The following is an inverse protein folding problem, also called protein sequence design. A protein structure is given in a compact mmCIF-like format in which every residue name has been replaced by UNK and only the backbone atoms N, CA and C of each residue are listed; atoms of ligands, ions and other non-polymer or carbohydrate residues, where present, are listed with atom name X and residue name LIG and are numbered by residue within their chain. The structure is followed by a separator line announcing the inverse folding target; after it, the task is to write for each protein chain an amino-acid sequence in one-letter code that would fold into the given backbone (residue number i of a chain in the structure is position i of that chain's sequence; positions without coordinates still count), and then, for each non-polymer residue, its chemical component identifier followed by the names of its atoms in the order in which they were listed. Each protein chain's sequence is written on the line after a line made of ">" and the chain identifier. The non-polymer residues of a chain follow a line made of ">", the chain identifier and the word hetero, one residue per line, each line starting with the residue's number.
data_IF_926380090526
#
_entry.id   IF_926380090526
#
_cell.length_a   1.000
_cell.length_b   1.000
_cell.length_c   1.000
_cell.angle_alpha   90.00
_cell.angle_beta   90.00
_cell.angle_gamma   90.00
#
_symmetry.space_group_name_H-M   'P 1'
#
loop_
_entity.id
_entity.type
_entity.pdbx_description
1 polymer ?
#
# COMPACT_ATOMS: atom_id res chain seq x y z
N UNK A 1 23.05 -22.10 -16.83
CA UNK A 1 23.09 -22.45 -18.15
C UNK A 1 21.94 -21.99 -18.37
N UNK A 2 21.28 -21.20 -19.64
CA UNK A 2 20.25 -20.25 -19.43
C UNK A 2 18.94 -21.29 -19.79
N UNK A 3 17.73 -21.17 -18.94
CA UNK A 3 16.41 -21.59 -19.33
C UNK A 3 16.38 -21.21 -20.61
N UNK A 4 15.55 -22.60 -21.27
CA UNK A 4 14.36 -22.38 -22.73
C UNK A 4 13.18 -21.45 -22.31
N UNK A 5 12.55 -21.04 -23.01
CA UNK A 5 11.34 -20.37 -22.79
C UNK A 5 10.22 -21.60 -22.73
N UNK A 6 10.49 -22.85 -22.98
CA UNK A 6 9.05 -23.34 -22.35
C UNK A 6 9.34 -23.84 -20.86
N UNK A 7 10.64 -23.77 -20.56
CA UNK A 7 11.04 -24.09 -19.40
C UNK A 7 10.54 -22.88 -17.94
N UNK A 8 10.54 -21.95 -18.87
CA UNK A 8 10.21 -20.54 -18.01
C UNK A 8 8.37 -20.59 -17.94
N UNK A 9 7.89 -21.17 -18.96
CA UNK A 9 6.42 -20.98 -18.86
C UNK A 9 5.71 -22.18 -17.58
N UNK A 10 7.42 -23.71 -17.89
CA UNK A 10 6.82 -24.48 -16.43
C UNK A 10 6.90 -23.90 -14.99
N UNK A 11 7.59 -23.05 -14.84
CA UNK A 11 8.10 -22.32 -13.91
C UNK A 11 6.56 -21.74 -13.57
N UNK A 12 6.66 -21.00 -14.41
CA UNK A 12 5.30 -19.84 -14.22
C UNK A 12 4.29 -20.56 -14.14
N UNK A 13 3.72 -21.73 -14.59
CA UNK A 13 2.44 -22.49 -14.36
C UNK A 13 2.54 -22.65 -12.45
N UNK A 14 3.46 -23.26 -12.64
CA UNK A 14 3.36 -24.25 -11.32
C UNK A 14 3.72 -23.13 -10.15
N UNK A 15 4.21 -21.73 -10.17
CA UNK A 15 3.80 -20.41 -9.32
C UNK A 15 2.34 -20.28 -9.51
N UNK A 16 2.05 -20.17 -10.77
CA UNK A 16 0.47 -19.58 -11.10
C UNK A 16 -0.41 -20.73 -9.53
N UNK A 17 0.03 -22.22 -9.85
CA UNK A 17 -0.72 -22.66 -8.94
C UNK A 17 -0.61 -23.10 -7.27
N UNK A 18 0.71 -22.19 -6.82
CA UNK A 18 0.75 -22.02 -5.75
C UNK A 18 -0.51 -20.56 -4.71
N UNK A 19 -1.05 -20.28 -5.18
CA UNK A 19 -1.94 -19.15 -4.51
C UNK A 19 -1.16 -18.54 -4.31
N UNK A 20 -1.09 -17.52 -5.44
CA UNK A 20 0.09 -16.44 -5.19
C UNK A 20 -0.64 -15.32 -5.53
N UNK A 21 -0.79 -14.17 -4.94
CA UNK A 21 -2.29 -13.40 -5.16
C UNK A 21 -1.71 -12.41 -6.15
N UNK A 22 -0.36 -11.56 -5.76
CA UNK A 22 -0.01 -10.45 -6.29
C UNK A 22 0.83 -10.53 -7.62
N UNK A 23 0.71 -10.27 -8.62
CA UNK A 23 1.45 -10.18 -10.06
C UNK A 23 3.36 -9.98 -9.63
N UNK A 24 3.32 -8.98 -9.08
CA UNK A 24 4.54 -8.59 -8.38
C UNK A 24 5.40 -9.72 -7.64
N UNK A 25 4.85 -10.42 -6.77
CA UNK A 25 5.50 -11.14 -6.55
C UNK A 25 5.91 -12.69 -7.02
N UNK A 26 4.37 -13.31 -8.18
CA UNK A 26 4.76 -13.97 -8.95
C UNK A 26 6.13 -14.03 -9.83
N UNK A 27 6.40 -12.68 -10.56
CA UNK A 27 7.16 -12.40 -11.54
C UNK A 27 8.49 -12.57 -10.62
N UNK A 28 8.60 -12.08 -9.41
CA UNK A 28 9.79 -12.03 -8.77
C UNK A 28 9.88 -13.43 -8.09
N UNK A 29 8.90 -14.15 -8.31
CA UNK A 29 9.21 -16.24 -7.83
C UNK A 29 9.57 -16.87 -9.17
N UNK A 30 9.06 -16.60 -9.82
CA UNK A 30 9.88 -17.17 -11.34
C UNK A 30 11.00 -16.23 -11.79
N UNK A 31 11.24 -15.31 -11.31
CA UNK A 31 12.81 -15.16 -11.69
C UNK A 31 13.84 -16.03 -10.15
N UNK A 32 13.27 -15.92 -9.29
CA UNK A 32 14.00 -16.53 -8.27
C UNK A 32 13.63 -17.86 -8.23
N UNK A 33 12.94 -18.63 -8.95
CA UNK A 33 13.32 -19.75 -9.17
C UNK A 33 13.68 -20.24 -10.35
N UNK A 34 14.01 -19.58 -11.53
CA UNK A 34 14.46 -19.91 -12.92
C UNK A 34 16.51 -19.62 -12.64
N UNK A 35 16.44 -18.37 -11.71
CA UNK A 35 18.08 -18.18 -11.22
C UNK A 35 18.47 -19.34 -10.71
N UNK A 36 17.76 -19.49 -9.06
CA UNK A 36 17.94 -21.32 -8.61
C UNK A 36 18.10 -22.26 -9.42
N UNK A 37 17.44 -22.32 -10.07
CA UNK A 37 17.73 -23.77 -10.93
C UNK A 37 18.66 -23.52 -11.99
N UNK A 38 18.68 -22.16 -12.97
CA UNK A 38 19.52 -21.97 -13.68
C UNK A 38 21.64 -22.39 -13.00
N UNK A 39 21.43 -21.76 -11.36
CA UNK A 39 22.64 -22.03 -10.50
C UNK A 39 22.91 -23.67 -10.63
N UNK A 40 21.98 -24.17 -10.13
CA UNK A 40 22.00 -25.69 -9.69
C UNK A 40 22.72 -26.44 -10.58
N UNK A 41 21.92 -26.29 -11.71
CA UNK A 41 21.74 -26.97 -13.68
C UNK A 41 23.89 -26.81 -13.63
N UNK A 42 24.27 -25.70 -13.21
CA UNK A 42 24.93 -25.23 -13.75
C UNK A 42 26.43 -25.91 -12.57
N UNK A 43 25.82 -26.12 -11.12
CA UNK A 43 26.83 -26.47 -10.19
C UNK A 43 26.63 -28.14 -9.95
N UNK A 44 25.75 -28.60 -10.76
CA UNK A 44 25.75 -30.34 -10.41
C UNK A 44 25.19 -30.69 -11.92
N UNK A 45 25.62 -29.99 -12.47
CA UNK A 45 25.18 -30.72 -13.94
C UNK A 45 24.53 -31.85 -14.17
N UNK A 46 22.90 -31.06 -13.75
CA UNK A 46 21.99 -31.65 -13.60
C UNK A 46 21.32 -31.23 -14.61
N UNK A 47 20.15 -32.45 -14.86
CA UNK A 47 18.90 -32.01 -16.10
C UNK A 47 17.90 -30.96 -15.15
N UNK A 48 17.13 -29.83 -15.93
CA UNK A 48 16.23 -28.85 -15.95
C UNK A 48 15.43 -29.81 -14.71
N UNK A 49 14.93 -30.96 -15.19
CA UNK A 49 13.81 -31.92 -14.56
C UNK A 49 14.24 -31.69 -13.25
N UNK A 50 15.21 -32.61 -12.77
CA UNK A 50 16.14 -32.78 -11.54
C UNK A 50 16.41 -31.70 -10.25
N UNK A 51 16.81 -30.71 -11.38
CA UNK A 51 16.85 -28.84 -10.39
C UNK A 51 15.87 -28.74 -10.10
N UNK A 52 14.53 -28.61 -11.00
CA UNK A 52 13.43 -28.07 -10.72
C UNK A 52 12.69 -29.14 -9.94
N UNK A 53 12.81 -29.77 -8.83
CA UNK A 53 12.20 -30.80 -8.42
C UNK A 53 12.88 -30.81 -6.85
N UNK A 54 13.92 -30.39 -7.05
CA UNK A 54 14.97 -30.15 -5.75
C UNK A 54 14.72 -28.89 -5.21
N UNK A 55 14.79 -27.68 -6.25
CA UNK A 55 14.17 -26.01 -5.87
C UNK A 55 12.82 -26.27 -5.37
N UNK A 56 11.35 -26.52 -6.47
CA UNK A 56 10.49 -26.78 -5.51
C UNK A 56 10.37 -27.44 -4.42
N UNK A 57 10.98 -27.91 -3.56
CA UNK A 57 10.63 -29.01 -2.51
C UNK A 57 11.34 -27.96 -1.23
N UNK A 58 12.13 -27.25 -1.79
CA UNK A 58 13.21 -26.29 -0.81
C UNK A 58 12.24 -25.12 -0.89
N UNK A 59 11.35 -24.38 -1.76
CA UNK A 59 11.00 -23.30 -1.43
C UNK A 59 9.78 -22.74 -1.26
N UNK A 60 9.49 -22.29 0.00
CA UNK A 60 8.45 -21.84 0.61
C UNK A 60 7.75 -20.91 0.32
N UNK A 61 6.94 -20.65 -1.03
CA UNK A 61 6.05 -19.64 -1.85
C UNK A 61 4.93 -18.51 -0.82
N UNK A 62 4.85 -18.66 0.10
CA UNK A 62 3.98 -18.45 0.91
C UNK A 62 4.63 -17.29 2.19
N UNK A 63 5.88 -17.70 2.49
CA UNK A 63 7.22 -17.14 3.09
C UNK A 63 7.68 -16.07 2.35
N UNK A 64 7.83 -15.98 1.26
CA UNK A 64 8.15 -15.34 0.26
C UNK A 64 7.10 -14.14 -0.03
N UNK A 65 5.62 -14.71 -0.54
CA UNK A 65 4.22 -14.02 -0.39
C UNK A 65 4.35 -12.86 0.69
N UNK A 66 4.53 -13.52 1.83
CA UNK A 66 4.20 -12.81 3.30
C UNK A 66 5.74 -11.87 3.33
N UNK A 67 7.11 -12.20 3.02
CA UNK A 67 7.85 -11.37 3.93
C UNK A 67 7.68 -9.83 2.24
N UNK A 68 7.37 -10.63 1.25
CA UNK A 68 6.95 -9.26 0.16
C UNK A 68 5.86 -8.41 0.53
N UNK A 69 4.90 -9.11 0.61
CA UNK A 69 3.61 -7.88 1.27
C UNK A 69 4.14 -7.19 2.72
N UNK A 70 5.31 -7.41 3.51
CA UNK A 70 5.44 -7.01 4.95
C UNK A 70 6.45 -5.52 4.43
N UNK A 71 7.53 -5.99 3.32
CA UNK A 71 8.43 -5.18 3.03
C UNK A 71 7.60 -3.78 1.91
N UNK A 72 6.99 -4.24 1.37
CA UNK A 72 5.58 -3.23 0.56
C UNK A 72 4.75 -2.45 1.66
N UNK A 73 4.16 -2.81 2.81
CA UNK A 73 3.59 -2.33 4.05
C UNK A 73 4.86 -1.15 4.42
N UNK A 74 5.56 -1.74 5.06
CA UNK A 74 7.02 -0.73 5.26
C UNK A 74 7.36 0.07 4.52
N UNK A 75 7.56 -0.20 3.05
CA UNK A 75 8.11 0.92 2.43
C UNK A 75 6.52 1.86 2.29
N UNK A 76 5.76 1.59 2.23
CA UNK A 76 4.51 2.70 2.18
C UNK A 76 4.85 4.11 3.76
N UNK A 77 5.11 3.71 4.67
CA UNK A 77 4.96 4.21 5.53
C UNK A 77 6.41 4.65 5.60
N UNK A 78 7.41 4.16 5.14
CA UNK A 78 8.55 5.23 4.81
C UNK A 78 8.46 6.15 3.54
N UNK A 79 7.31 5.80 2.50
CA UNK A 79 7.17 6.83 1.56
C UNK A 79 6.46 8.31 1.87
N UNK A 80 5.05 7.38 3.25
CA UNK A 80 4.29 8.39 3.53
C UNK A 80 5.20 9.72 4.63
N UNK A 81 6.07 9.24 4.93
CA UNK A 81 7.17 9.87 6.15
C UNK A 81 7.99 10.95 5.11
N UNK A 82 8.35 10.53 3.79
CA UNK A 82 9.05 11.15 3.39
C UNK A 82 8.24 12.03 2.24
N UNK A 83 7.08 11.92 2.03
CA UNK A 83 6.27 13.18 1.63
C UNK A 83 6.16 14.28 2.53
N UNK A 84 5.61 13.56 3.82
CA UNK A 84 5.43 14.38 5.07
C UNK A 84 6.43 15.38 5.45
N UNK A 85 7.81 14.90 4.93
CA UNK A 85 9.30 15.47 5.42
C UNK A 85 9.42 16.44 3.66
N UNK A 86 9.21 16.30 2.58
CA UNK A 86 9.02 16.88 1.58
C UNK A 86 7.87 17.85 1.67
N UNK A 87 6.86 17.73 1.93
CA UNK A 87 5.76 18.90 2.07
C UNK A 87 5.98 20.07 2.97
N UNK A 88 6.44 19.45 4.57
CA UNK A 88 6.97 20.44 5.66
C UNK A 88 8.58 21.93 4.74
N UNK A 89 8.97 21.40 3.61
CA UNK A 89 9.89 21.73 3.30
C UNK A 89 9.77 22.86 2.11
N UNK A 90 8.36 22.56 1.46
CA UNK A 90 8.04 23.10 0.56
C UNK A 90 6.64 24.31 1.02
N UNK A 91 6.39 25.06 -0.13
CA UNK A 91 5.22 25.86 0.06
C UNK A 91 4.02 25.33 0.63
N UNK A 92 4.21 23.79 0.43
CA UNK A 92 2.85 22.65 0.77
C UNK A 92 3.00 23.15 2.39
N UNK A 93 3.79 23.25 2.94
CA UNK A 93 4.15 23.47 4.37
C UNK A 93 2.70 24.28 4.85
N UNK A 94 1.99 25.30 3.99
CA UNK A 94 0.78 25.64 4.45
C UNK A 94 -0.56 25.15 4.33
N UNK A 95 -0.40 23.72 3.82
CA UNK A 95 -1.76 23.22 3.45
C UNK A 95 -2.36 22.81 4.77
N UNK A 96 -1.43 21.85 5.99
CA UNK A 96 -2.08 21.38 7.13
C UNK A 96 -2.40 22.94 8.06
N UNK A 97 -1.92 23.97 7.91
CA UNK A 97 -2.21 25.61 8.54
C UNK A 97 -3.38 26.05 8.08
N UNK A 98 -3.40 26.17 7.21
CA UNK A 98 -4.48 26.78 5.96
C UNK A 98 -6.26 25.47 6.35
N UNK A 99 -5.77 24.63 6.62
CA UNK A 99 -6.44 23.51 6.86
C UNK A 99 -7.12 23.39 8.14
N UNK A 100 -6.63 23.57 9.07
CA UNK A 100 -6.11 23.94 10.59
C UNK A 100 -7.50 25.16 10.93
N UNK A 101 -6.70 26.26 10.24
CA UNK A 101 -7.96 27.45 10.63
C UNK A 101 -9.12 27.08 9.68
N UNK A 102 -9.25 26.30 8.81
CA UNK A 102 -10.71 26.18 8.26
C UNK A 102 -11.56 25.09 9.02
N UNK A 103 -10.70 24.53 9.30
CA UNK A 103 -11.78 23.44 10.24
C UNK A 103 -12.34 24.13 11.48
N UNK A 104 -11.50 25.09 12.33
CA UNK A 104 -11.58 25.48 13.26
C UNK A 104 -12.72 27.01 13.20
N UNK A 105 -12.74 27.96 11.86
CA UNK A 105 -13.88 28.61 11.26
C UNK A 105 -15.05 27.55 11.32
N UNK A 106 -14.85 26.30 10.67
CA UNK A 106 -16.13 25.18 10.62
C UNK A 106 -16.65 25.16 11.98
N UNK A 107 -15.80 24.42 12.72
CA UNK A 107 -16.50 24.11 14.04
C UNK A 107 -16.73 24.99 15.25
N UNK A 108 -16.30 26.36 15.45
CA UNK A 108 -16.36 27.21 15.82
C UNK A 108 -17.71 28.51 15.41
N UNK A 109 -18.22 28.07 14.17
CA UNK A 109 -19.03 29.05 13.21
C UNK A 109 -20.01 28.74 12.68
N UNK A 110 -20.46 27.32 12.45
CA UNK A 110 -21.78 26.97 11.64
C UNK A 110 -22.36 25.99 12.02
N UNK A 111 -22.40 24.89 13.00
CA UNK A 111 -22.89 23.58 12.98
C UNK A 111 -22.74 22.99 14.57
N UNK A 112 -23.86 22.13 15.12
CA UNK A 112 -23.79 20.93 16.10
C UNK A 112 -22.56 20.45 15.57
N UNK A 113 -21.44 20.59 16.61
CA UNK A 113 -20.28 19.53 16.54
C UNK A 113 -20.44 18.20 16.33
N UNK A 114 -21.58 17.60 16.79
CA UNK A 114 -21.44 16.08 16.98
C UNK A 114 -21.76 15.95 15.12
N UNK A 115 -22.22 16.48 14.81
CA UNK A 115 -22.82 16.29 13.44
C UNK A 115 -21.34 16.40 12.34
N UNK A 116 -21.05 17.77 12.52
CA UNK A 116 -19.86 17.45 11.50
C UNK A 116 -18.67 16.60 12.53
N UNK A 117 -18.49 15.62 13.27
CA UNK A 117 -17.48 14.68 13.53
C UNK A 117 -17.75 13.44 12.21
N UNK A 118 -19.25 12.76 12.62
CA UNK A 118 -19.79 12.20 11.95
C UNK A 118 -19.28 12.25 10.34
N UNK A 119 -19.87 13.35 9.59
CA UNK A 119 -19.82 13.68 8.78
C UNK A 119 -18.09 13.30 8.54
N UNK A 120 -17.49 13.87 9.13
CA UNK A 120 -15.80 13.84 8.39
C UNK A 120 -15.00 12.88 8.70
N UNK A 121 -15.65 12.16 10.06
CA UNK A 121 -15.16 10.26 10.23
C UNK A 121 -15.65 9.39 9.12
N UNK A 122 -16.82 9.89 8.24
CA UNK A 122 -17.33 9.08 7.48
C UNK A 122 -16.83 9.80 6.41
N UNK A 123 -16.67 11.13 5.95
CA UNK A 123 -15.64 11.03 4.99
C UNK A 123 -14.04 10.57 4.69
N UNK A 124 -13.33 10.80 5.48
CA UNK A 124 -12.21 9.98 5.84
C UNK A 124 -12.12 8.64 5.76
N UNK A 125 -13.29 7.70 5.86
CA UNK A 125 -13.48 6.73 5.52
C UNK A 125 -13.89 6.49 4.19
N UNK A 126 -14.54 7.06 3.73
CA UNK A 126 -14.79 6.98 1.92
C UNK A 126 -13.72 7.51 1.29
N UNK A 127 -12.91 8.75 1.59
CA UNK A 127 -11.63 8.95 1.05
C UNK A 127 -11.03 7.80 0.59
N UNK A 128 -10.64 6.70 1.91
CA UNK A 128 -9.83 5.31 1.51
C UNK A 128 -9.85 4.44 0.60
N UNK A 129 -11.80 4.03 0.57
CA UNK A 129 -12.36 3.04 -0.06
C UNK A 129 -12.63 3.63 -1.13
N UNK A 130 -12.56 4.61 -1.56
CA UNK A 130 -12.78 5.38 -3.27
C UNK A 130 -11.67 4.94 -3.94
N UNK A 131 -10.07 5.23 -4.02
CA UNK A 131 -9.48 4.75 -4.46
C UNK A 131 -9.19 2.87 -4.56
N UNK A 132 -9.45 2.16 -3.69
CA UNK A 132 -9.55 0.67 -3.70
C UNK A 132 -10.97 0.35 -4.71
N UNK A 133 -12.18 0.94 -4.57
CA UNK A 133 -13.14 0.96 -5.46
C UNK A 133 -12.73 1.10 -6.82
N UNK A 134 -12.51 2.26 -7.26
CA UNK A 134 -11.68 2.79 -8.89
C UNK A 134 -11.24 1.65 -9.52
N UNK A 135 -10.03 0.86 -8.15
CA UNK A 135 -8.93 -0.11 -8.78
C UNK A 135 -9.60 -1.14 -9.36
N UNK A 136 -10.81 -1.30 -8.62
CA UNK A 136 -11.31 -2.55 -9.15
C UNK A 136 -12.45 -2.26 -10.39
N UNK A 137 -12.46 -1.16 -11.16
CA UNK A 137 -13.07 -1.14 -12.47
C UNK A 137 -11.81 -0.73 -13.64
N UNK A 138 -10.52 -0.75 -12.66
CA UNK A 138 -9.71 -0.86 -13.84
C UNK A 138 -9.08 -1.84 -14.97
N UNK A 139 -9.65 -2.63 -15.11
CA UNK A 139 -9.63 -3.68 -16.25
C UNK A 139 -8.43 -3.95 -16.96
N UNK A 140 -7.67 -2.63 -17.52
CA UNK A 140 -6.33 -2.64 -17.86
C UNK A 140 -5.14 -2.48 -17.15
N UNK A 141 -5.16 -2.17 -16.04
CA UNK A 141 -3.96 -2.32 -15.35
C UNK A 141 -3.69 -3.10 -13.95
N UNK A 142 -5.28 -2.88 -13.44
CA UNK A 142 -5.34 -4.28 -12.19
C UNK A 142 -4.85 -3.77 -11.23
N UNK A 143 -4.47 -2.50 -10.36
CA UNK A 143 -3.48 -2.26 -9.78
C UNK A 143 -3.29 -2.96 -8.48
N UNK A 144 -4.88 -3.54 -8.20
CA UNK A 144 -5.22 -4.28 -7.00
C UNK A 144 -4.80 -5.78 -7.01
N UNK A 145 -3.98 -6.10 -7.97
CA UNK A 145 -3.17 -7.23 -8.44
C UNK A 145 -1.90 -7.28 -7.94
N UNK A 146 -1.35 -6.08 -7.39
CA UNK A 146 0.07 -5.43 -7.03
C UNK A 146 0.17 -5.03 -5.67
N UNK A 147 1.34 -5.74 -5.02
CA UNK A 147 1.91 -5.78 -3.71
C UNK A 147 1.86 -4.28 -2.80
N UNK A 148 2.35 -3.51 -3.62
CA UNK A 148 2.78 -1.91 -3.71
C UNK A 148 1.18 -1.21 -3.56
N UNK A 149 0.27 -1.31 -4.73
CA UNK A 149 -0.75 -1.03 -4.32
C UNK A 149 -1.99 -1.13 -2.91
N UNK A 150 -2.01 -2.55 -3.17
CA UNK A 150 -2.68 -2.89 -1.74
C UNK A 150 -2.27 -2.17 -0.12
N UNK A 151 -0.53 -2.73 -0.12
CA UNK A 151 0.00 -2.01 0.96
C UNK A 151 0.23 -0.99 0.52
N UNK A 152 -0.44 0.13 0.31
CA UNK A 152 -0.65 1.57 0.45
C UNK A 152 -2.11 1.71 1.08
N UNK A 153 -3.13 0.74 0.19
CA UNK A 153 -4.42 0.82 0.84
C UNK A 153 -4.39 0.52 2.52
N UNK A 154 -4.06 -0.69 2.07
CA UNK A 154 -3.66 -1.24 3.87
C UNK A 154 -3.38 -0.11 4.85
N UNK A 155 -1.69 0.08 4.70
CA UNK A 155 -1.13 1.13 5.51
C UNK A 155 -1.87 2.08 5.72
N UNK A 156 -2.42 3.12 4.98
CA UNK A 156 -3.73 4.20 4.98
C UNK A 156 -4.85 4.12 5.88
N UNK A 157 -4.83 2.85 5.69
CA UNK A 157 -6.08 2.41 6.63
C UNK A 157 -6.05 1.78 7.83
N UNK A 158 -4.97 1.38 7.81
CA UNK A 158 -4.88 1.32 8.88
C UNK A 158 -4.34 2.58 10.22
N UNK A 159 -3.72 3.49 9.56
CA UNK A 159 -3.70 4.92 10.37
C UNK A 159 -4.79 5.32 10.87
N UNK A 160 -6.20 5.32 9.63
CA UNK A 160 -7.50 5.58 9.94
C UNK A 160 -7.50 5.09 11.64
N UNK A 161 -7.47 3.34 11.24
CA UNK A 161 -7.81 2.72 12.68
C UNK A 161 -7.52 2.82 14.04
N UNK A 162 -5.81 3.53 13.74
CA UNK A 162 -5.16 3.72 15.07
C UNK A 162 -5.76 5.20 15.64
N UNK A 163 -6.05 6.31 14.59
CA UNK A 163 -5.94 7.76 14.78
C UNK A 163 -7.81 7.61 15.64
N UNK A 164 -9.03 6.43 15.20
CA UNK A 164 -10.30 6.68 15.04
C UNK A 164 -9.81 5.66 16.94
N UNK A 165 -9.25 5.14 17.10
CA UNK A 165 -8.58 4.35 18.36
C UNK A 165 -7.96 5.02 19.70
N UNK A 166 -7.28 6.06 19.07
CA UNK A 166 -6.78 7.11 19.71
C UNK A 166 -7.95 7.98 20.37
N UNK A 167 -8.75 8.59 19.37
CA UNK A 167 -9.98 9.87 19.55
C UNK A 167 -10.57 8.52 20.70
N UNK A 168 -11.19 7.81 20.14
CA UNK A 168 -12.41 6.84 21.12
C UNK A 168 -11.76 6.56 22.77
N UNK A 169 -10.41 5.75 22.39
CA UNK A 169 -10.18 5.26 23.93
C UNK A 169 -9.25 6.08 24.97
N UNK A 170 -8.15 6.94 24.07
CA UNK A 170 -7.09 7.15 24.72
C UNK A 170 -7.25 8.97 24.60
N UNK A 171 -7.76 9.50 24.31
CA UNK A 171 -8.23 10.95 24.38
C UNK A 171 -9.09 11.13 25.68
N UNK A 172 -9.17 11.70 26.79
CA UNK A 172 -9.95 12.64 27.88
C UNK A 172 -10.82 13.12 26.94
N UNK A 173 -11.89 12.94 27.95
CA UNK A 173 -13.45 13.80 27.69
C UNK A 173 -13.53 15.42 27.58
N UNK A 174 -12.58 15.91 28.72
CA UNK A 174 -12.18 17.44 28.73
C UNK A 174 -11.12 17.55 28.12
N UNK A 175 -10.50 17.20 26.97
CA UNK A 175 -10.11 17.52 25.73
C UNK A 175 -10.37 17.34 24.54
N UNK A 176 -11.39 16.97 24.44
CA UNK A 176 -12.34 16.72 23.37
C UNK A 176 -13.88 17.90 23.37
N UNK A 177 -13.65 18.33 24.51
CA UNK A 177 -14.67 19.53 24.57
C UNK A 177 -13.35 21.55 24.30
N UNK A 178 -12.71 20.93 24.02
CA UNK A 178 -11.77 22.23 23.64
C UNK A 178 -12.03 22.45 22.27
N UNK A 179 -11.98 24.04 22.17
CA UNK A 179 -12.34 24.40 20.64
C UNK A 179 -11.35 23.98 19.71
N UNK A 180 -9.82 23.62 20.31
CA UNK A 180 -8.96 23.05 19.12
C UNK A 180 -8.90 22.03 18.42
N UNK A 181 -9.68 20.81 20.05
CA UNK A 181 -9.46 19.15 19.60
C UNK A 181 -9.65 19.00 18.45
N UNK A 182 -11.09 19.42 18.04
CA UNK A 182 -11.93 18.40 16.27
C UNK A 182 -10.85 19.05 15.43
N UNK A 183 -10.47 20.21 15.04
CA UNK A 183 -9.80 21.03 14.12
C UNK A 183 -8.48 20.84 14.23
N UNK A 184 -7.82 20.47 15.75
CA UNK A 184 -6.26 19.48 15.20
C UNK A 184 -6.49 18.08 14.44
N UNK A 185 -6.91 17.50 15.26
CA UNK A 185 -7.61 16.20 14.93
C UNK A 185 -7.96 15.39 13.60
N UNK A 186 -8.90 16.15 12.65
CA UNK A 186 -9.51 16.25 11.47
C UNK A 186 -8.11 16.62 10.46
N UNK A 187 -7.13 17.87 10.85
CA UNK A 187 -6.43 18.46 10.45
C UNK A 187 -4.85 17.64 10.17
N UNK A 188 -4.54 16.76 11.36
CA UNK A 188 -4.13 15.65 10.96
C UNK A 188 -4.71 14.98 10.05
N UNK A 189 -5.32 14.33 10.47
CA UNK A 189 -6.17 13.36 9.54
C UNK A 189 -6.22 13.59 7.97
N UNK A 190 -6.69 15.18 7.83
CA UNK A 190 -7.08 15.15 6.25
C UNK A 190 -5.14 15.26 5.76
N UNK A 191 -4.71 15.88 5.91
CA UNK A 191 -3.00 16.21 5.75
C UNK A 191 -2.76 14.69 5.53
N UNK A 192 -2.59 13.58 6.29
CA UNK A 192 -2.65 11.88 6.51
C UNK A 192 -2.85 11.84 5.34
N UNK A 193 -4.30 11.77 5.09
CA UNK A 193 -5.20 11.02 3.71
C UNK A 193 -4.48 12.21 2.89
N UNK A 194 -4.23 13.14 2.52
CA UNK A 194 -3.60 14.10 1.01
C UNK A 194 -2.33 13.67 0.80
N UNK A 195 -1.25 13.11 1.82
CA UNK A 195 0.04 12.53 1.93
C UNK A 195 0.30 10.85 1.47
N UNK A 196 -1.06 10.24 1.72
CA UNK A 196 -1.41 9.05 1.28
C UNK A 196 -1.69 8.86 -0.36
N UNK A 197 -2.74 9.67 -0.44
CA UNK A 197 -3.34 9.86 -2.05
C UNK A 197 -2.17 9.89 -2.71
N UNK A 198 -1.10 10.68 -2.60
CA UNK A 198 -0.24 11.17 -3.41
C UNK A 198 0.78 9.48 -3.49
N UNK A 199 1.29 9.21 -1.91
CA UNK A 199 1.81 7.92 -2.48
C UNK A 199 1.37 6.83 -3.48
N UNK A 200 -0.11 6.54 -3.46
CA UNK A 200 -1.00 5.64 -3.98
C UNK A 200 -1.14 5.94 -5.57
N UNK A 201 -1.05 7.52 -5.26
CA UNK A 201 -0.63 7.98 -6.82
C UNK A 201 0.34 7.54 -7.74
N UNK A 202 1.44 7.67 -7.04
CA UNK A 202 2.98 7.33 -7.22
C UNK A 202 2.86 6.12 -7.85
N UNK A 203 2.40 5.09 -6.93
CA UNK A 203 2.45 3.42 -7.08
C UNK A 203 1.54 2.96 -8.16
N UNK A 204 -0.19 3.71 -8.54
CA UNK A 204 -0.18 3.22 -9.33
C UNK A 204 -0.24 4.01 -11.06
N UNK A 205 0.89 5.06 -10.79
CA UNK A 205 1.64 5.28 -11.97
C UNK A 205 2.52 4.34 -12.15
N UNK A 206 3.22 3.80 -11.32
CA UNK A 206 4.56 3.03 -11.20
C UNK A 206 4.00 1.80 -12.00
N UNK A 207 2.80 1.24 -11.50
CA UNK A 207 2.28 0.21 -12.42
C UNK A 207 1.71 0.41 -13.41
N UNK A 208 0.86 1.47 -13.80
CA UNK A 208 1.43 1.70 -15.30
C UNK A 208 1.80 2.17 -16.30
N UNK A 209 3.78 2.25 -15.75
CA UNK A 209 4.15 2.18 -16.38
C UNK A 209 4.68 0.73 -16.83
N UNK A 210 4.95 0.05 -15.80
CA UNK A 210 5.51 -0.98 -15.73
C UNK A 210 4.68 -2.28 -16.93
N UNK A 211 3.17 -1.85 -16.61
CA UNK A 211 2.45 -2.68 -17.96
C UNK A 211 1.82 -2.51 -19.31
N UNK A 212 2.41 -0.75 -19.40
CA UNK A 212 2.89 -0.35 -20.67
C UNK A 212 4.18 -0.94 -21.72
N UNK A 213 4.94 -1.58 -21.00
CA UNK A 213 6.46 -2.03 -21.63
C UNK A 213 5.94 -3.20 -21.34
N UNK A 214 5.47 -4.22 -21.58
CA UNK A 214 4.60 -5.81 -22.00
C UNK A 214 3.61 -5.70 -22.77
#
# INVERSE_FOLDING_TARGET
>A
MKLAHYQIEHIRSYVKDQNIWYYDVQHELVDHIASAIETKMDEDQISFSSAFSQIIESINCRSIQRSRTKAATYGVHKSIFKELMNMLKTVHAFIPVGLFFSLYLIFNGLTDAIWLIKLFKTLSICAILLPLLISLFDRRFKPYNYTSFIGSCNGVFLYIIIFGFVDERLVPTSLKTTPFYYPIYFAIIFTGLYLAFNVIKKHYKNIKNHVAYR
#
